data_IF_771752979374
#
_entry.id   IF_771752979374
#
_cell.length_a   1.000
_cell.length_b   1.000
_cell.length_c   1.000
_cell.angle_alpha   90.00
_cell.angle_beta   90.00
_cell.angle_gamma   90.00
#
_symmetry.space_group_name_H-M   'P 1'
#
loop_
_entity.id
_entity.type
_entity.pdbx_description
1 polymer ?
#
# COMPACT_ATOMS: atom_id res chain seq x y z
N UNK A 1 -1.04 -9.14 -7.30
CA UNK A 1 -2.13 -7.77 -7.57
C UNK A 1 -3.05 -8.72 -8.07
N UNK A 2 -4.38 -8.23 -7.93
CA UNK A 2 -5.58 -8.91 -8.49
C UNK A 2 -6.46 -7.33 -9.19
N UNK A 3 -6.88 -7.17 -9.66
CA UNK A 3 -7.12 -6.02 -10.94
C UNK A 3 -8.51 -6.13 -11.51
N UNK A 4 -9.56 -5.18 -11.03
CA UNK A 4 -11.15 -5.09 -11.50
C UNK A 4 -10.45 -4.10 -12.63
N UNK A 5 -10.60 -4.45 -14.28
CA UNK A 5 -10.50 -3.38 -15.06
C UNK A 5 -12.03 -2.55 -15.21
N UNK A 6 -12.61 -3.10 -14.29
CA UNK A 6 -13.85 -1.93 -14.52
C UNK A 6 -14.24 -1.16 -13.54
N UNK A 7 -13.50 -1.38 -12.20
CA UNK A 7 -13.35 -0.49 -11.30
C UNK A 7 -11.71 -0.68 -10.30
N UNK A 8 -10.96 0.23 -10.40
CA UNK A 8 -9.44 0.17 -9.97
C UNK A 8 -9.12 0.30 -9.03
N UNK A 9 -10.53 1.05 -8.36
CA UNK A 9 -10.52 0.95 -6.87
C UNK A 9 -10.60 -0.40 -5.66
N UNK A 10 -11.46 -1.41 -6.61
CA UNK A 10 -11.43 -2.50 -6.17
C UNK A 10 -10.16 -3.72 -6.55
N UNK A 11 -8.96 -3.27 -7.05
CA UNK A 11 -7.82 -3.37 -7.06
C UNK A 11 -7.28 -4.10 -5.32
N UNK A 12 -6.90 -5.09 -4.98
CA UNK A 12 -6.25 -5.69 -4.38
C UNK A 12 -4.76 -6.62 -4.45
N UNK A 13 -3.58 -6.13 -3.54
CA UNK A 13 -2.54 -6.35 -3.37
C UNK A 13 -2.21 -7.23 -2.15
N UNK A 14 -0.87 -7.95 -2.51
CA UNK A 14 0.00 -8.80 -1.17
C UNK A 14 1.46 -8.32 -1.85
N UNK A 15 2.15 -8.04 -0.68
CA UNK A 15 3.68 -8.28 -0.64
C UNK A 15 4.07 -8.59 0.88
N UNK A 16 4.66 -9.36 1.04
CA UNK A 16 4.87 -9.56 2.50
C UNK A 16 6.77 -9.57 2.40
N UNK A 17 7.51 -8.92 3.91
CA UNK A 17 6.02 -9.06 5.07
C UNK A 17 6.04 -7.99 4.76
N UNK A 18 6.07 -6.96 4.59
CA UNK A 18 5.65 -5.28 4.64
C UNK A 18 6.02 -4.55 3.41
N UNK A 19 5.45 -3.01 3.29
CA UNK A 19 6.02 -2.66 2.22
C UNK A 19 7.35 -1.68 2.32
N UNK A 20 8.22 -1.76 3.57
CA UNK A 20 9.23 -1.39 3.91
C UNK A 20 10.39 -2.29 3.73
N UNK A 21 11.90 -2.06 3.54
CA UNK A 21 12.62 -2.68 3.44
C UNK A 21 13.65 -2.54 4.95
N UNK A 22 13.19 -1.32 5.62
CA UNK A 22 14.45 -0.53 7.02
C UNK A 22 13.13 -1.59 7.63
N UNK A 23 14.22 -2.66 8.66
CA UNK A 23 13.90 -2.76 10.01
C UNK A 23 13.09 -2.33 10.95
N UNK A 24 13.18 -1.00 11.19
CA UNK A 24 13.15 -0.41 12.37
C UNK A 24 11.69 1.02 11.84
N UNK A 25 11.39 0.62 10.44
CA UNK A 25 9.66 0.78 9.81
C UNK A 25 8.99 0.01 10.47
N UNK A 26 7.56 0.82 11.12
CA UNK A 26 6.37 0.05 10.97
C UNK A 26 5.52 -0.66 10.28
N UNK A 27 6.47 -0.20 8.73
CA UNK A 27 5.82 -0.93 7.62
C UNK A 27 6.71 -2.01 7.20
N UNK A 28 7.96 -2.51 7.89
CA UNK A 28 8.65 -3.63 7.74
C UNK A 28 8.32 -4.76 7.55
N UNK A 29 6.90 -5.51 8.53
CA UNK A 29 6.44 -6.08 8.80
C UNK A 29 5.10 -6.75 8.37
N UNK A 30 4.35 -5.10 8.29
CA UNK A 30 2.82 -5.30 9.25
C UNK A 30 1.83 -5.74 8.54
N UNK A 31 2.49 -6.92 7.48
CA UNK A 31 1.33 -7.24 6.21
C UNK A 31 1.36 -8.94 6.17
N UNK A 32 2.40 -9.25 6.94
CA UNK A 32 3.08 -10.78 7.54
C UNK A 32 1.60 -11.83 8.19
N UNK A 33 1.34 -11.58 8.63
CA UNK A 33 -0.53 -12.14 9.27
C UNK A 33 -1.23 -12.16 7.98
N UNK A 34 -1.92 -10.73 7.74
CA UNK A 34 -2.52 -10.98 6.36
C UNK A 34 -2.03 -12.27 5.48
N UNK A 35 -0.84 -12.05 4.55
CA UNK A 35 -0.24 -12.74 4.14
C UNK A 35 -0.13 -13.91 4.49
N UNK A 36 -0.33 -14.59 5.72
CA UNK A 36 0.31 -16.34 5.63
C UNK A 36 -1.58 -16.40 6.09
N UNK A 37 -2.10 -15.55 6.00
CA UNK A 37 -4.32 -16.30 5.85
C UNK A 37 -4.44 -15.97 4.60
N UNK A 38 -3.81 -16.18 3.51
CA UNK A 38 -4.35 -15.50 2.23
C UNK A 38 -5.16 -14.45 1.83
N UNK A 39 -5.14 -13.34 2.44
CA UNK A 39 -5.57 -12.14 2.67
C UNK A 39 -4.99 -11.11 1.66
N UNK A 40 -5.36 -10.05 1.14
CA UNK A 40 -5.24 -9.10 0.35
C UNK A 40 -5.52 -7.79 1.15
N UNK A 41 -4.54 -6.32 0.56
CA UNK A 41 -4.54 -5.40 1.07
C UNK A 41 -5.11 -4.52 -0.25
N UNK A 42 -6.05 -3.49 0.16
CA UNK A 42 -6.22 -2.39 -0.81
C UNK A 42 -5.03 -1.59 -2.01
N UNK A 43 -5.35 -2.22 -3.01
CA UNK A 43 -4.41 -0.72 -3.60
C UNK A 43 -5.77 0.17 -4.47
N UNK A 44 -5.56 1.26 -3.63
CA UNK A 44 -6.42 2.41 -4.29
C UNK A 44 -6.13 3.43 -5.57
N UNK A 45 -6.87 3.37 -6.32
CA UNK A 45 -6.56 4.18 -7.55
C UNK A 45 -7.29 5.75 -7.64
N UNK A 46 -8.25 5.52 -6.90
CA UNK A 46 -9.19 7.03 -7.19
C UNK A 46 -8.38 8.47 -5.87
N UNK A 47 -7.83 9.37 -6.15
CA UNK A 47 -7.10 10.25 -5.45
C UNK A 47 -7.99 10.88 -3.99
N UNK A 48 -8.96 10.39 -3.84
CA UNK A 48 -9.98 10.64 -2.35
C UNK A 48 -9.58 9.50 -1.54
N UNK A 49 -9.53 8.14 -2.29
CA UNK A 49 -9.31 6.83 -1.54
C UNK A 49 -8.22 6.76 -1.03
N UNK A 50 -6.86 7.76 -2.16
CA UNK A 50 -5.41 7.33 -1.38
C UNK A 50 -5.21 8.71 -0.37
N UNK A 51 -5.51 9.80 -0.63
CA UNK A 51 -5.86 10.83 0.35
C UNK A 51 -6.21 10.43 1.61
N UNK A 52 -7.01 10.06 1.79
CA UNK A 52 -8.19 9.08 2.72
C UNK A 52 -7.02 8.04 4.20
N UNK A 53 -6.35 7.16 2.77
CA UNK A 53 -5.43 6.21 3.59
C UNK A 53 -4.04 6.46 3.76
N UNK A 54 -3.38 7.59 3.61
CA UNK A 54 -2.50 8.58 2.90
C UNK A 54 -1.54 8.49 4.57
N UNK A 55 -0.77 7.37 5.41
CA UNK A 55 0.02 7.50 6.17
C UNK A 55 1.14 8.56 6.19
N UNK A 56 1.76 8.82 5.41
CA UNK A 56 3.00 9.62 5.41
C UNK A 56 2.81 10.48 3.62
N UNK A 57 3.01 11.87 3.83
CA UNK A 57 2.84 12.56 2.53
C UNK A 57 4.69 13.21 2.46
N UNK A 58 5.42 13.20 1.53
CA UNK A 58 6.42 13.94 1.35
C UNK A 58 6.35 14.98 0.01
N UNK A 59 6.27 16.23 -0.33
CA UNK A 59 6.50 17.16 -0.96
C UNK A 59 8.25 17.51 -1.16
N UNK A 60 8.16 17.36 -2.60
CA UNK A 60 9.95 17.29 -2.98
C UNK A 60 9.94 18.54 -4.17
N UNK A 61 10.68 19.34 -4.04
CA UNK A 61 11.03 20.44 -4.85
C UNK A 61 12.52 20.43 -5.54
N UNK A 62 12.72 21.23 -6.39
CA UNK A 62 14.08 20.55 -7.45
C UNK A 62 15.19 21.36 -6.13
N UNK A 63 16.07 20.90 -6.01
CA UNK A 63 17.77 21.43 -5.96
C UNK A 63 17.68 22.81 -6.38
N UNK A 64 18.23 23.62 -6.13
CA UNK A 64 18.36 24.68 -7.23
C UNK A 64 19.57 24.11 -8.31
#
# INVERSE_FOLDING_TARGET
IIVDTGDWDRAVGMNTPGQSGDPDSPFYRNLFEMWANDQFHPVFYSRDRIEAATAMRIDLSPGR
#
